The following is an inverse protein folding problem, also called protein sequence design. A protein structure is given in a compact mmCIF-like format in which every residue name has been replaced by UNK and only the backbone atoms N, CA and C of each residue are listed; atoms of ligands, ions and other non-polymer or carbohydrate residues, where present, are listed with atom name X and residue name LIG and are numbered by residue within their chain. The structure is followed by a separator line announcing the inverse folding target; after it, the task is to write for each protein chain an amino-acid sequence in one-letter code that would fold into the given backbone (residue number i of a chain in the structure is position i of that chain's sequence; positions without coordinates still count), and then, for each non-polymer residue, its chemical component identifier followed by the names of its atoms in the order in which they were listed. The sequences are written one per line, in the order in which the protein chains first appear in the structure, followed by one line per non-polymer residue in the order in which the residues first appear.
data_IF_263168460205
#
_entry.id   IF_263168460205
#
_cell.length_a   1.000
_cell.length_b   1.000
_cell.length_c   1.000
_cell.angle_alpha   90.00
_cell.angle_beta   90.00
_cell.angle_gamma   90.00
#
_symmetry.space_group_name_H-M   'P 1'
#
loop_
_entity.id
_entity.type
_entity.pdbx_description
1 polymer ?
#
# COMPACT_ATOMS: atom_id res chain seq x y z
N UNK A 1 -56.42 -45.64 -2.20
CA UNK A 1 -56.03 -45.09 -1.05
C UNK A 1 -55.20 -44.44 -1.72
N UNK A 2 -54.98 -43.13 -1.92
CA UNK A 2 -53.85 -42.69 -2.74
C UNK A 2 -53.01 -41.61 -1.41
N UNK A 3 -51.78 -41.81 -1.19
CA UNK A 3 -51.14 -40.89 -0.48
C UNK A 3 -50.34 -39.69 -1.32
N UNK A 4 -50.80 -38.35 -0.37
CA UNK A 4 -51.25 -37.34 -0.68
C UNK A 4 -49.78 -36.81 -0.14
N UNK A 5 -48.49 -36.83 -0.69
CA UNK A 5 -46.95 -36.00 -0.19
C UNK A 5 -47.10 -35.17 -1.35
N UNK A 6 -47.60 -33.88 -0.53
CA UNK A 6 -47.10 -32.14 -1.49
C UNK A 6 -46.93 -31.56 -0.23
N UNK A 7 -45.60 -30.37 -0.49
CA UNK A 7 -45.45 -29.87 -0.39
C UNK A 7 -44.96 -28.91 1.31
N UNK A 8 -43.84 -29.28 1.88
CA UNK A 8 -43.20 -28.31 3.06
C UNK A 8 -41.33 -28.31 2.60
N UNK A 9 -41.08 -27.75 1.37
CA UNK A 9 -39.77 -27.58 0.99
C UNK A 9 -39.25 -26.38 0.45
N UNK A 10 -40.10 -25.39 0.31
CA UNK A 10 -40.27 -24.05 -0.34
C UNK A 10 -39.87 -22.61 0.51
N UNK A 11 -40.49 -22.64 1.83
CA UNK A 11 -40.35 -21.52 2.54
C UNK A 11 -39.33 -21.60 3.30
N UNK A 12 -37.66 -21.99 3.32
CA UNK A 12 -36.75 -21.69 4.44
C UNK A 12 -35.63 -21.09 3.34
N UNK A 13 -35.72 -20.95 2.22
CA UNK A 13 -35.06 -20.37 1.35
C UNK A 13 -34.93 -18.95 1.08
N UNK A 14 -35.90 -18.36 1.24
CA UNK A 14 -36.20 -16.53 0.94
C UNK A 14 -35.58 -16.04 2.68
N UNK A 15 -35.46 -16.69 3.33
CA UNK A 15 -35.17 -15.40 4.31
C UNK A 15 -33.74 -15.04 4.68
N UNK A 16 -33.01 -15.44 4.18
CA UNK A 16 -31.28 -15.27 3.94
C UNK A 16 -31.22 -13.92 3.28
N UNK A 17 -31.61 -13.85 1.81
CA UNK A 17 -31.68 -12.92 1.19
C UNK A 17 -32.03 -11.69 1.03
N UNK A 18 -33.14 -11.38 1.89
CA UNK A 18 -33.68 -10.02 2.32
C UNK A 18 -32.32 -9.42 3.42
N UNK A 19 -31.99 -10.02 4.18
CA UNK A 19 -31.11 -9.19 5.31
C UNK A 19 -29.75 -9.35 4.49
N UNK A 20 -29.32 -9.64 3.35
CA UNK A 20 -28.11 -9.11 2.91
C UNK A 20 -28.10 -7.73 1.90
N UNK A 21 -29.49 -6.76 1.63
CA UNK A 21 -29.59 -5.95 0.82
C UNK A 21 -29.16 -4.54 2.04
N UNK A 22 -29.87 -4.90 3.13
CA UNK A 22 -29.78 -3.43 3.52
C UNK A 22 -28.20 -3.44 4.41
N UNK A 23 -27.33 -4.55 4.84
CA UNK A 23 -26.00 -4.19 4.88
C UNK A 23 -25.02 -3.62 3.79
N UNK A 24 -25.85 -3.38 2.26
CA UNK A 24 -24.78 -2.91 1.64
C UNK A 24 -24.52 -1.49 1.77
N UNK A 25 -25.67 -0.80 2.21
CA UNK A 25 -25.63 0.84 2.24
C UNK A 25 -24.74 1.65 3.25
N UNK A 26 -24.30 0.81 4.20
CA UNK A 26 -23.05 1.60 5.45
C UNK A 26 -22.45 1.34 4.87
N UNK A 27 -21.45 1.21 4.32
CA UNK A 27 -20.13 1.36 3.99
C UNK A 27 -19.98 3.05 3.53
N UNK A 28 -20.69 3.63 4.59
CA UNK A 28 -20.27 4.85 3.95
C UNK A 28 -19.02 5.30 3.89
N UNK A 29 -18.31 5.41 3.38
CA UNK A 29 -16.88 6.16 3.19
C UNK A 29 -16.64 7.22 4.05
N UNK A 30 -15.96 7.21 4.69
CA UNK A 30 -15.03 7.72 5.78
C UNK A 30 -14.17 8.53 4.78
N UNK A 31 -14.90 9.50 4.12
CA UNK A 31 -14.25 10.80 3.31
C UNK A 31 -13.55 11.10 4.58
N UNK A 32 -12.42 11.33 4.39
CA UNK A 32 -11.23 12.16 4.57
C UNK A 32 -11.93 13.57 4.02
N UNK A 33 -12.44 14.23 5.02
CA UNK A 33 -13.07 15.43 4.85
C UNK A 33 -11.80 16.51 4.50
N UNK A 34 -11.94 16.97 3.04
CA UNK A 34 -11.13 17.81 2.39
C UNK A 34 -10.51 18.66 3.56
N UNK A 35 -8.89 18.09 4.15
CA UNK A 35 -8.51 18.69 5.02
C UNK A 35 -7.10 19.55 4.46
N UNK A 36 -7.21 20.32 3.17
CA UNK A 36 -6.77 21.42 2.82
C UNK A 36 -7.33 22.17 2.57
N UNK A 37 -7.57 23.57 2.98
CA UNK A 37 -8.16 24.71 2.03
C UNK A 37 -7.11 25.56 1.69
N UNK A 38 -6.02 25.24 1.54
CA UNK A 38 -5.31 26.34 0.98
C UNK A 38 -4.86 26.17 -1.03
N UNK A 39 -4.82 27.11 -1.64
CA UNK A 39 -4.61 26.92 -2.82
C UNK A 39 -3.65 25.90 -3.22
N UNK A 40 -4.31 25.38 -4.43
CA UNK A 40 -3.56 23.94 -5.46
C UNK A 40 -2.49 23.48 -5.65
N UNK A 41 -1.62 24.66 -4.98
CA UNK A 41 0.16 24.66 -5.54
C UNK A 41 1.01 24.52 -4.01
N UNK A 42 0.33 24.09 -2.97
CA UNK A 42 0.89 23.93 -1.79
C UNK A 42 0.15 22.38 -1.49
N UNK A 43 1.69 22.07 -0.84
CA UNK A 43 1.13 20.87 0.33
C UNK A 43 1.83 21.50 1.95
N UNK A 44 0.61 21.06 2.68
CA UNK A 44 0.56 21.16 4.58
C UNK A 44 0.97 19.83 4.68
N UNK A 45 2.13 19.40 5.24
CA UNK A 45 3.01 18.22 5.65
C UNK A 45 1.51 18.18 7.30
N UNK A 46 1.11 18.48 7.75
CA UNK A 46 0.72 18.39 9.17
C UNK A 46 -0.85 17.88 8.93
N UNK A 47 -1.28 17.56 7.50
CA UNK A 47 -2.51 17.07 6.79
C UNK A 47 -1.64 15.76 6.74
N UNK A 48 -0.79 15.07 6.98
CA UNK A 48 -0.35 13.72 6.83
C UNK A 48 -0.32 12.61 8.29
N UNK A 49 -0.88 11.31 8.09
CA UNK A 49 -1.22 10.93 9.54
C UNK A 49 -0.19 10.65 10.31
N UNK A 50 -0.30 10.90 11.50
CA UNK A 50 0.72 11.45 12.44
C UNK A 50 1.21 10.07 13.19
N UNK A 51 3.10 10.36 13.44
CA UNK A 51 3.88 9.30 13.48
C UNK A 51 4.48 10.16 14.69
N UNK A 52 4.43 8.94 15.51
CA UNK A 52 5.37 9.48 16.71
C UNK A 52 7.01 9.05 16.74
N UNK A 53 7.39 7.93 15.83
CA UNK A 53 8.74 7.37 15.89
C UNK A 53 9.90 7.90 14.89
N UNK A 54 8.73 8.79 13.64
CA UNK A 54 9.51 9.27 12.66
C UNK A 54 8.55 9.98 12.09
N UNK A 55 8.11 10.63 12.14
CA UNK A 55 7.38 11.84 11.66
C UNK A 55 8.32 12.74 10.13
N UNK A 56 8.06 12.46 9.21
CA UNK A 56 8.27 13.28 7.97
C UNK A 56 8.17 14.69 8.47
N UNK A 57 7.46 15.12 9.32
CA UNK A 57 7.25 16.58 9.83
C UNK A 57 7.26 16.59 11.51
N UNK A 58 8.59 17.10 11.79
CA UNK A 58 8.24 17.74 13.31
C UNK A 58 8.48 19.61 13.17
N UNK A 59 7.64 19.57 13.90
CA UNK A 59 7.45 20.98 14.14
C UNK A 59 8.88 22.15 14.00
N UNK A 60 9.50 21.43 14.16
CA UNK A 60 11.63 22.36 14.34
C UNK A 60 11.94 21.93 12.98
N UNK A 61 11.82 20.69 12.54
CA UNK A 61 12.69 20.32 11.81
C UNK A 61 12.20 19.78 10.62
N UNK A 62 11.72 20.84 9.82
CA UNK A 62 11.40 20.39 8.37
C UNK A 62 12.88 19.34 7.61
N UNK A 63 12.65 18.51 6.60
CA UNK A 63 13.48 17.88 5.90
C UNK A 63 13.68 19.33 5.32
N UNK A 64 15.12 19.81 4.84
CA UNK A 64 15.16 20.80 4.41
C UNK A 64 15.77 20.77 2.72
N UNK A 65 16.15 19.62 2.82
CA UNK A 65 16.59 18.84 1.78
C UNK A 65 15.88 18.10 0.43
N UNK A 66 14.60 18.18 0.51
CA UNK A 66 13.74 17.48 -0.22
C UNK A 66 12.90 18.78 -1.22
N UNK A 67 12.63 19.61 -0.22
CA UNK A 67 12.04 20.54 -1.62
C UNK A 67 12.44 21.98 -1.26
N UNK A 68 12.03 23.20 -1.84
CA UNK A 68 12.45 24.85 -1.03
C UNK A 68 11.08 24.68 -0.10
N UNK A 69 11.04 25.40 1.53
CA UNK A 69 10.41 25.34 1.66
C UNK A 69 9.58 26.95 1.97
N UNK A 70 8.21 27.11 1.83
CA UNK A 70 7.68 28.24 1.71
C UNK A 70 7.18 28.47 2.84
N UNK A 71 7.26 29.75 3.20
CA UNK A 71 6.53 30.51 4.57
C UNK A 71 5.31 30.82 4.05
N UNK A 72 3.93 29.48 3.85
CA UNK A 72 2.63 29.77 4.13
C UNK A 72 2.40 30.42 5.10
N UNK A 73 0.84 31.12 4.64
CA UNK A 73 -0.02 31.50 5.80
C UNK A 73 -0.64 29.80 6.59
N UNK A 74 -0.82 29.74 7.87
CA UNK A 74 -1.41 29.07 8.92
C UNK A 74 -3.09 28.85 8.24
N UNK A 75 -3.63 27.51 7.63
CA UNK A 75 -4.77 27.20 7.24
C UNK A 75 -5.57 27.11 8.40
N UNK A 76 -6.31 28.22 7.62
CA UNK A 76 -7.25 28.31 8.82
C UNK A 76 -8.35 27.38 9.25
N UNK A 77 -8.36 27.38 10.70
CA UNK A 77 -9.19 26.54 11.19
C UNK A 77 -9.48 25.11 11.37
N UNK A 78 -8.26 24.47 11.46
CA UNK A 78 -8.23 22.68 11.56
C UNK A 78 -7.35 22.79 13.14
N UNK A 79 -7.38 21.75 13.15
CA UNK A 79 -6.60 21.83 14.56
C UNK A 79 -5.50 21.04 14.43
N UNK A 80 -4.54 21.29 13.51
CA UNK A 80 -3.24 21.53 12.68
C UNK A 80 -2.70 22.71 12.85
N UNK A 81 -3.43 23.88 12.91
CA UNK A 81 -2.53 24.91 13.70
C UNK A 81 -3.51 25.88 15.07
N UNK A 82 -3.97 25.45 15.77
CA UNK A 82 -4.52 25.37 17.30
C UNK A 82 -3.48 25.75 18.51
N UNK A 83 -2.99 26.49 18.51
CA UNK A 83 -2.57 27.32 18.93
C UNK A 83 -2.61 28.96 19.16
N UNK A 84 -3.06 29.72 17.93
CA UNK A 84 -2.84 30.97 17.77
C UNK A 84 -1.56 31.44 18.26
N UNK A 85 -0.53 30.80 18.28
CA UNK A 85 0.77 31.43 19.16
C UNK A 85 1.64 31.68 18.37
N UNK A 86 2.38 32.37 19.13
CA UNK A 86 4.13 32.96 18.13
C UNK A 86 4.44 31.55 17.13
N UNK A 87 4.12 30.30 17.38
CA UNK A 87 4.26 29.56 16.08
C UNK A 87 3.35 29.45 14.29
N UNK A 88 2.81 30.26 14.36
CA UNK A 88 2.58 30.25 13.13
C UNK A 88 3.58 30.63 11.86
N UNK A 89 3.80 29.59 11.50
CA UNK A 89 5.06 29.72 10.26
C UNK A 89 5.26 28.56 9.87
N UNK A 90 4.19 27.67 9.43
CA UNK A 90 4.77 26.16 9.11
C UNK A 90 5.31 26.64 7.75
N UNK A 91 6.40 26.18 7.34
CA UNK A 91 6.84 25.69 6.11
C UNK A 91 6.26 24.53 5.14
N UNK A 92 5.45 25.33 4.21
CA UNK A 92 5.17 24.51 3.17
C UNK A 92 5.89 23.91 2.15
N UNK A 93 5.49 22.65 1.70
CA UNK A 93 6.18 22.74 0.42
C UNK A 93 5.57 22.91 -0.67
N UNK A 94 6.25 23.33 -2.06
CA UNK A 94 5.54 23.48 -3.29
C UNK A 94 4.94 21.76 -3.77
N UNK A 95 3.82 22.10 -4.33
CA UNK A 95 3.51 20.71 -4.42
C UNK A 95 3.78 20.16 -5.47
N UNK A 96 4.01 20.59 -6.69
CA UNK A 96 4.81 20.37 -8.13
C UNK A 96 6.17 19.62 -7.63
N UNK A 97 6.89 20.56 -6.55
CA UNK A 97 8.24 19.84 -5.94
C UNK A 97 8.42 18.62 -5.50
N UNK A 98 7.23 18.70 -4.18
CA UNK A 98 7.29 17.64 -3.35
C UNK A 98 6.27 16.70 -4.27
N UNK A 99 5.60 16.44 -5.27
CA UNK A 99 5.12 15.48 -5.78
C UNK A 99 5.64 14.54 -6.57
N UNK A 100 7.18 15.78 -7.46
CA UNK A 100 7.57 15.54 -8.26
C UNK A 100 9.04 13.90 -7.82
N UNK A 101 9.03 14.04 -6.22
CA UNK A 101 10.29 13.01 -5.55
C UNK A 101 9.69 11.56 -5.59
N UNK A 102 10.92 11.05 -5.56
CA UNK A 102 10.50 10.08 -6.06
C UNK A 102 10.39 8.52 -4.88
N UNK A 103 11.12 9.62 -3.50
CA UNK A 103 11.22 8.95 -2.00
C UNK A 103 10.71 9.88 -0.85
N UNK A 104 9.95 10.95 -1.14
CA UNK A 104 8.94 11.75 -0.42
C UNK A 104 8.67 11.50 1.07
N UNK A 105 8.28 9.84 1.09
CA UNK A 105 7.79 9.24 2.05
C UNK A 105 8.98 8.46 3.03
N UNK A 106 10.01 8.41 2.45
CA UNK A 106 11.11 7.76 3.31
C UNK A 106 11.22 8.03 4.74
N UNK A 107 10.76 8.77 5.09
CA UNK A 107 10.99 9.27 6.79
C UNK A 107 9.75 8.60 7.54
N UNK A 108 8.37 8.40 7.12
CA UNK A 108 7.30 7.79 7.46
C UNK A 108 7.77 6.59 7.67
N UNK A 109 8.62 5.34 6.89
CA UNK A 109 8.98 3.85 6.52
C UNK A 109 9.37 3.54 8.17
N UNK A 110 9.76 4.13 9.21
CA UNK A 110 10.13 3.66 10.10
C UNK A 110 8.43 3.70 11.49
N UNK A 111 7.20 4.12 10.87
CA UNK A 111 6.08 3.97 11.37
C UNK A 111 5.39 2.86 11.55
N UNK A 112 4.58 2.49 12.16
CA UNK A 112 3.68 1.04 11.91
C UNK A 112 2.92 1.14 10.35
N UNK A 113 2.80 -0.19 9.64
CA UNK A 113 2.55 -0.26 8.16
C UNK A 113 0.84 -0.41 8.25
N UNK A 114 -0.06 -0.28 9.23
CA UNK A 114 -1.22 0.90 9.28
C UNK A 114 -1.42 2.19 8.91
N UNK A 115 -0.14 2.93 9.56
CA UNK A 115 -0.02 4.64 9.01
C UNK A 115 1.29 4.46 7.80
N UNK A 116 1.64 3.95 8.02
CA UNK A 116 2.20 3.82 6.35
C UNK A 116 1.54 4.23 5.06
N UNK A 117 0.65 2.57 4.85
CA UNK A 117 -0.32 2.86 4.20
C UNK A 117 -1.41 3.64 4.37
N UNK A 118 -1.63 4.39 5.15
CA UNK A 118 -2.13 6.04 5.44
C UNK A 118 -2.05 6.81 4.88
N UNK A 119 -0.53 6.80 5.28
CA UNK A 119 0.36 7.77 4.73
C UNK A 119 0.37 8.12 3.53
N UNK A 120 0.50 6.51 2.52
CA UNK A 120 0.60 6.28 1.11
C UNK A 120 -0.73 6.98 0.18
N UNK A 121 -1.76 6.71 0.74
CA UNK A 121 -2.78 6.85 0.30
C UNK A 121 -3.00 8.46 0.46
N UNK A 122 -3.01 9.16 1.57
CA UNK A 122 -2.74 10.62 1.93
C UNK A 122 -2.00 10.93 0.46
N UNK A 123 -0.47 10.88 0.61
CA UNK A 123 0.21 11.20 -0.77
C UNK A 123 -0.17 10.73 -1.84
N UNK A 124 -1.26 9.71 -2.51
CA UNK A 124 -1.70 9.41 -3.61
C UNK A 124 -2.86 10.78 -4.10
N UNK A 125 -3.51 10.57 -2.83
CA UNK A 125 -4.57 12.09 -3.20
C UNK A 125 -4.20 13.38 -3.33
N UNK A 126 -2.77 13.48 -2.52
CA UNK A 126 -1.89 15.26 -3.10
C UNK A 126 -1.68 14.80 -4.25
N UNK A 127 -0.94 14.06 -4.56
CA UNK A 127 0.22 13.70 -5.71
C UNK A 127 -0.71 12.73 -7.20
N UNK A 128 -1.65 12.79 -7.43
CA UNK A 128 -2.13 11.87 -8.54
C UNK A 128 -1.44 11.35 -9.81
N UNK A 129 -0.36 12.23 -9.72
CA UNK A 129 0.18 11.93 -11.08
C UNK A 129 1.78 12.37 -10.93
N UNK A 130 2.01 12.09 -9.52
CA UNK A 130 3.63 11.34 -8.88
C UNK A 130 3.98 10.18 -9.42
N UNK A 131 5.44 10.66 -10.11
CA UNK A 131 6.21 9.17 -10.33
C UNK A 131 6.59 8.18 -8.93
N UNK A 132 6.09 8.53 -7.86
CA UNK A 132 6.24 7.51 -7.23
C UNK A 132 5.15 6.44 -6.58
N UNK A 133 4.27 6.69 -7.42
CA UNK A 133 2.64 6.21 -7.46
C UNK A 133 3.06 4.50 -7.34
N UNK A 134 3.99 4.40 -8.43
CA UNK A 134 3.78 2.71 -9.17
C UNK A 134 5.46 2.79 -10.00
N UNK A 135 6.21 1.93 -9.30
CA UNK A 135 7.05 1.60 -9.81
C UNK A 135 7.19 0.72 -10.96
N UNK A 136 7.77 1.45 -12.20
CA UNK A 136 7.85 0.75 -13.28
C UNK A 136 9.15 -0.01 -13.63
N UNK A 137 8.55 -1.96 -13.81
CA UNK A 137 10.03 -3.20 -13.82
C UNK A 137 10.08 -3.14 -15.19
N UNK A 138 9.48 -2.82 -16.15
CA UNK A 138 9.93 -2.36 -17.21
C UNK A 138 10.83 -2.44 -17.52
N UNK A 139 11.67 -1.65 -17.14
CA UNK A 139 13.31 -1.34 -17.36
C UNK A 139 14.15 -2.65 -16.57
N UNK A 140 14.06 -3.87 -15.90
CA UNK A 140 14.44 -4.63 -15.29
C UNK A 140 14.96 -5.85 -15.97
N UNK A 141 15.86 -6.75 -16.25
CA UNK A 141 15.83 -7.94 -16.63
C UNK A 141 14.65 -8.88 -16.43
N UNK A 142 14.86 -10.01 -17.57
CA UNK A 142 13.67 -11.06 -17.51
C UNK A 142 13.79 -12.19 -15.76
N UNK A 143 15.70 -11.72 -15.92
CA UNK A 143 15.87 -12.76 -14.39
C UNK A 143 15.66 -11.96 -13.05
N UNK A 144 15.10 -10.60 -12.70
CA UNK A 144 15.20 -10.21 -11.97
C UNK A 144 13.69 -9.47 -12.14
N UNK A 145 12.97 -8.90 -12.76
CA UNK A 145 11.54 -8.66 -12.86
C UNK A 145 10.82 -9.11 -12.17
N UNK A 146 10.32 -10.59 -12.86
CA UNK A 146 9.45 -11.23 -11.76
C UNK A 146 9.46 -11.19 -10.40
N UNK A 147 10.82 -11.89 -10.18
CA UNK A 147 10.88 -11.99 -8.27
C UNK A 147 10.80 -10.65 -7.87
N UNK A 148 11.41 -9.56 -8.20
CA UNK A 148 10.85 -8.07 -7.29
C UNK A 148 9.88 -7.66 -7.16
N UNK A 149 9.10 -7.42 -8.58
CA UNK A 149 7.42 -8.02 -8.67
C UNK A 149 6.73 -8.62 -7.14
N UNK A 150 6.92 -9.52 -7.08
CA UNK A 150 6.59 -10.68 -6.34
C UNK A 150 7.11 -10.25 -4.60
N UNK A 151 7.96 -10.15 -5.03
CA UNK A 151 8.54 -9.89 -3.05
C UNK A 151 8.67 -8.66 -2.90
N UNK A 152 8.67 -7.67 -3.27
CA UNK A 152 8.15 -5.98 -2.47
C UNK A 152 6.57 -5.97 -2.26
N UNK A 153 5.80 -7.07 -2.98
CA UNK A 153 4.40 -7.11 -2.78
C UNK A 153 4.28 -7.70 -1.32
N UNK A 154 4.76 -9.25 -0.97
CA UNK A 154 4.79 -9.98 0.07
C UNK A 154 5.64 -9.20 1.15
N UNK A 155 6.92 -7.90 0.82
CA UNK A 155 7.05 -7.71 1.63
C UNK A 155 6.42 -6.68 2.56
N UNK A 156 5.04 -5.90 1.81
CA UNK A 156 4.38 -4.76 2.64
C UNK A 156 3.99 -4.06 1.88
N UNK A 157 4.26 -3.76 0.78
CA UNK A 157 4.71 -2.60 -0.47
C UNK A 157 3.11 -2.94 -1.46
N UNK A 158 1.98 -2.71 -1.54
CA UNK A 158 1.12 -3.08 -1.57
C UNK A 158 0.65 -2.69 -2.67
N UNK A 159 1.30 -1.23 -2.66
CA UNK A 159 1.02 -0.35 -3.91
C UNK A 159 1.96 -0.61 -4.96
N UNK A 160 2.91 -1.17 -4.97
CA UNK A 160 4.20 -1.42 -5.28
C UNK A 160 4.89 -0.06 -5.88
N UNK A 161 4.65 1.01 -4.60
CA UNK A 161 5.22 2.50 -4.92
C UNK A 161 6.67 2.57 -5.16
N UNK A 162 7.27 3.59 -5.65
CA UNK A 162 8.97 3.67 -5.12
C UNK A 162 9.47 3.88 -3.63
N UNK A 163 8.08 4.75 -3.54
CA UNK A 163 8.54 5.17 -2.08
C UNK A 163 8.11 4.19 -0.92
N UNK A 164 7.81 2.99 -1.51
CA UNK A 164 8.01 2.10 -0.20
C UNK A 164 9.14 0.85 -0.55
N UNK A 165 9.59 0.74 -1.84
CA UNK A 165 10.52 0.04 -2.31
C UNK A 165 12.20 0.86 -1.72
N UNK A 166 12.15 2.03 -2.58
CA UNK A 166 13.16 2.78 -2.55
C UNK A 166 13.73 3.10 -1.16
N UNK A 167 12.66 3.39 0.10
CA UNK A 167 12.69 3.68 1.65
C UNK A 167 13.12 2.16 2.24
N UNK A 168 12.69 0.61 1.77
CA UNK A 168 13.24 0.18 2.33
C UNK A 168 14.82 -0.26 1.94
N UNK A 169 15.17 -0.22 0.66
CA UNK A 169 16.49 -0.31 -0.27
C UNK A 169 16.77 -1.49 -0.36
N UNK A 170 15.87 -2.67 -0.66
CA UNK A 170 16.48 -3.91 -0.56
C UNK A 170 16.21 -4.77 -2.11
N UNK A 171 16.91 -5.48 -2.23
CA UNK A 171 16.87 -5.87 -3.81
C UNK A 171 16.17 -7.51 -3.87
N UNK A 172 16.06 -8.30 -2.74
CA UNK A 172 15.54 -9.05 -2.06
C UNK A 172 15.70 -10.41 -2.94
N UNK A 173 17.12 -10.81 -2.90
CA UNK A 173 18.48 -11.03 -3.70
C UNK A 173 17.69 -11.84 -4.95
N UNK A 174 16.90 -10.80 -5.60
CA UNK A 174 16.52 -11.18 -6.74
C UNK A 174 17.42 -10.88 -8.10
N UNK A 175 18.29 -10.08 -7.93
CA UNK A 175 19.75 -9.91 -8.69
C UNK A 175 20.58 -10.79 -8.83
N UNK A 176 20.31 -12.03 -7.48
CA UNK A 176 21.28 -13.14 -7.60
C UNK A 176 20.96 -14.46 -8.75
N UNK A 177 19.57 -14.15 -9.37
CA UNK A 177 19.32 -14.68 -10.46
C UNK A 177 19.76 -14.18 -11.84
N UNK A 178 20.56 -13.02 -11.89
CA UNK A 178 20.95 -12.11 -13.07
C UNK A 178 22.86 -13.10 -12.78
N UNK A 179 23.23 -13.33 -14.67
CA UNK A 179 24.50 -13.34 -14.61
C UNK A 179 24.90 -13.00 -15.28
N UNK A 180 24.79 -11.58 -16.55
CA UNK A 180 25.71 -10.82 -16.95
C UNK A 180 25.69 -9.59 -16.85
N UNK A 181 26.53 -8.50 -17.45
CA UNK A 181 27.21 -8.05 -16.65
C UNK A 181 25.79 -6.65 -17.35
N UNK A 182 25.47 -7.11 -18.39
CA UNK A 182 24.55 -6.15 -19.28
C UNK A 182 23.36 -6.16 -18.06
N UNK A 183 22.86 -7.94 -17.90
CA UNK A 183 21.59 -7.75 -16.73
C UNK A 183 22.22 -6.66 -15.75
N UNK A 184 22.73 -6.60 -15.12
CA UNK A 184 23.51 -6.10 -13.85
C UNK A 184 23.13 -4.66 -14.27
N UNK A 185 23.96 -4.26 -15.41
CA UNK A 185 23.94 -2.70 -16.07
C UNK A 185 22.38 -2.44 -16.21
N UNK A 186 21.40 -3.29 -15.99
CA UNK A 186 20.06 -2.86 -16.21
C UNK A 186 19.66 -2.87 -14.97
N UNK A 187 19.96 -3.62 -13.98
CA UNK A 187 19.26 -3.66 -12.55
C UNK A 187 19.97 -1.90 -12.22
N UNK A 188 21.13 -1.84 -12.28
CA UNK A 188 21.94 -0.37 -12.03
C UNK A 188 20.95 0.85 -12.63
N UNK A 189 20.85 0.93 -13.27
CA UNK A 189 20.03 1.28 -14.48
C UNK A 189 18.65 2.07 -13.98
N UNK A 190 18.07 1.22 -13.45
CA UNK A 190 16.75 0.98 -13.35
C UNK A 190 16.29 1.52 -11.74
N UNK A 191 17.60 1.02 -10.95
CA UNK A 191 17.61 1.31 -9.42
C UNK A 191 17.53 2.99 -9.40
N UNK A 192 18.70 3.53 -10.33
CA UNK A 192 18.61 5.20 -10.26
C UNK A 192 17.42 5.79 -10.74
N UNK A 193 16.74 5.39 -12.26
CA UNK A 193 16.01 6.09 -12.53
C UNK A 193 14.68 5.91 -11.46
N UNK A 194 14.67 4.75 -10.60
CA UNK A 194 13.38 4.30 -9.95
C UNK A 194 13.42 5.33 -8.24
N UNK A 195 14.96 5.31 -8.07
CA UNK A 195 14.92 5.71 -6.28
C UNK A 195 15.53 7.17 -6.59
N UNK A 196 16.24 7.28 -7.80
CA UNK A 196 17.08 8.71 -7.89
C UNK A 196 18.17 8.72 -7.51
N UNK A 197 18.58 7.31 -6.72
CA UNK A 197 20.37 6.79 -6.62
C UNK A 197 21.29 7.17 -7.31
N UNK A 198 22.55 8.22 -6.65
CA UNK A 198 24.23 8.00 -7.69
C UNK A 198 24.43 6.43 -8.43
N UNK A 199 24.99 6.38 -9.27
CA UNK A 199 25.69 4.90 -9.89
C UNK A 199 26.28 4.37 -8.94
N UNK A 200 26.84 4.55 -8.13
CA UNK A 200 27.76 4.02 -6.81
C UNK A 200 27.37 3.65 -5.81
N UNK A 201 25.93 3.94 -5.21
CA UNK A 201 24.91 3.00 -4.35
C UNK A 201 24.15 2.68 -5.05
N UNK A 202 24.24 2.52 -6.46
CA UNK A 202 22.93 1.55 -7.15
C UNK A 202 24.17 0.03 -8.03
N UNK A 203 25.44 0.19 -7.82
CA UNK A 203 26.59 -0.73 -7.96
C UNK A 203 26.59 -1.64 -6.51
N UNK A 204 26.90 -0.99 -5.31
CA UNK A 204 26.55 -1.08 -4.03
C UNK A 204 25.70 -1.65 -3.28
N UNK A 205 24.51 -1.42 -4.23
CA UNK A 205 23.02 -2.14 -3.97
C UNK A 205 23.03 -3.57 -4.92
N UNK A 206 23.98 -3.72 -5.84
CA UNK A 206 23.89 -4.53 -6.29
C UNK A 206 24.57 -6.10 -5.53
N UNK A 207 26.02 -5.29 -5.41
CA UNK A 207 27.10 -5.92 -4.43
C UNK A 207 26.42 -6.69 -3.37
N UNK A 208 25.42 -5.76 -2.70
CA UNK A 208 25.12 -6.10 -1.22
C UNK A 208 23.81 -6.64 -0.64
N UNK A 209 22.83 -6.37 -2.12
CA UNK A 209 21.48 -6.71 -2.02
C UNK A 209 20.60 -5.54 -1.39
N UNK A 210 21.31 -4.59 -1.06
CA UNK A 210 20.56 -3.66 -0.16
C UNK A 210 21.43 -1.82 -0.66
N UNK A 211 20.78 -1.32 -0.58
CA UNK A 211 20.88 0.32 -0.58
C UNK A 211 20.47 1.12 0.66
N UNK A 212 21.07 2.25 0.70
CA UNK A 212 20.34 3.83 1.59
C UNK A 212 20.43 4.57 1.15
N UNK A 213 19.45 5.03 1.25
CA UNK A 213 18.79 6.60 0.66
C UNK A 213 19.42 7.57 1.21
N UNK A 214 20.21 7.50 2.80
CA UNK A 214 20.30 8.73 3.73
C UNK A 214 21.59 8.84 2.77
N UNK A 215 22.78 8.01 2.50
CA UNK A 215 24.02 8.23 1.50
C UNK A 215 23.66 8.99 0.38
N UNK A 216 22.60 8.59 -0.21
CA UNK A 216 22.55 8.88 -1.50
C UNK A 216 21.99 10.36 -1.47
N UNK A 217 21.26 11.11 -0.60
CA UNK A 217 20.44 12.51 -0.85
C UNK A 217 21.61 13.53 -0.18
N UNK A 218 22.77 13.19 0.42
CA UNK A 218 23.28 13.98 1.13
C UNK A 218 24.73 14.28 -0.01
N UNK A 219 25.03 13.13 -0.88
CA UNK A 219 25.79 13.22 -1.90
C UNK A 219 25.33 13.87 -3.38
N UNK A 220 24.20 14.09 -3.18
CA UNK A 220 23.63 15.00 -4.35
C UNK A 220 23.51 16.67 -4.45
N UNK A 221 23.78 17.17 -3.11
CA UNK A 221 22.88 18.41 -2.98
C UNK A 221 24.31 18.91 -1.81
N UNK A 222 25.39 18.38 -1.53
CA UNK A 222 26.73 18.85 -1.01
C UNK A 222 26.57 19.61 0.54
N UNK A 223 25.51 19.33 1.18
CA UNK A 223 25.43 19.34 2.68
C UNK A 223 26.39 18.84 3.38
N UNK A 224 26.33 19.16 4.87
CA UNK A 224 27.07 18.61 5.16
C UNK A 224 26.48 17.37 6.02
N UNK A 225 27.27 16.21 5.51
CA UNK A 225 26.87 14.92 6.03
C UNK A 225 26.80 15.09 7.58
N UNK A 226 25.55 14.81 7.98
CA UNK A 226 25.22 15.04 9.69
C UNK A 226 25.77 13.68 10.28
N UNK A 227 26.40 13.55 11.28
CA UNK A 227 27.24 12.40 12.42
C UNK A 227 26.04 11.15 11.93
N UNK A 228 26.37 10.29 11.11
CA UNK A 228 25.27 9.27 11.06
C UNK A 228 25.43 8.19 11.93
N UNK A 229 24.73 8.15 13.29
CA UNK A 229 24.53 6.54 13.92
C UNK A 229 23.36 6.58 12.54
N UNK A 230 23.47 6.30 11.58
CA UNK A 230 22.41 5.45 11.09
C UNK A 230 21.57 4.58 11.29
N UNK A 231 20.59 4.95 12.04
CA UNK A 231 19.93 3.98 11.98
C UNK A 231 19.19 3.52 11.00
N UNK A 232 19.58 2.33 10.55
CA UNK A 232 18.88 1.33 9.52
C UNK A 232 17.13 1.26 9.98
N UNK A 233 16.84 2.11 8.69
CA UNK A 233 15.20 2.35 8.85
C UNK A 233 14.91 0.94 9.03
N UNK A 234 14.47 0.28 9.95
CA UNK A 234 13.79 -1.26 9.97
C UNK A 234 12.73 -1.21 9.20
N UNK A 235 12.19 -1.77 8.73
CA UNK A 235 11.04 -2.35 8.30
C UNK A 235 9.75 -2.19 9.73
N UNK A 236 8.76 -1.02 9.08
CA UNK A 236 7.67 -0.87 10.21
C UNK A 236 7.27 -2.68 10.91
N UNK A 237 7.26 -3.09 12.38
CA UNK A 237 6.56 -3.76 12.97
C UNK A 237 5.96 -4.59 12.20
N UNK A 238 5.78 -5.75 11.91
CA UNK A 238 4.53 -6.29 11.66
C UNK A 238 3.26 -5.79 12.20
N UNK A 239 1.85 -5.71 11.72
CA UNK A 239 1.06 -5.13 12.23
C UNK A 239 0.63 -6.56 13.24
N UNK A 240 0.75 -6.32 14.33
CA UNK A 240 -0.27 -7.09 15.34
C UNK A 240 -1.47 -7.34 14.66
N UNK A 241 -1.82 -8.84 13.95
CA UNK A 241 -2.90 -9.06 13.52
C UNK A 241 -4.58 -8.31 14.21
N UNK A 242 -4.46 -7.18 13.41
CA UNK A 242 -5.74 -7.04 14.04
C UNK A 242 -6.77 -7.99 14.22
N UNK A 243 -7.63 -7.73 15.59
CA UNK A 243 -8.96 -9.21 15.63
C UNK A 243 -9.02 -9.00 14.64
N UNK A 244 -10.01 -9.25 13.92
CA UNK A 244 -10.64 -9.46 12.01
C UNK A 244 -12.44 -8.89 12.65
N UNK A 245 -12.57 -7.53 12.58
CA UNK A 245 -13.85 -7.28 13.44
C UNK A 245 -15.01 -8.13 12.73
N UNK A 246 -16.10 -7.56 13.50
CA UNK A 246 -16.93 -9.26 13.29
C UNK A 246 -17.81 -9.33 12.22
N UNK A 247 -18.12 -7.96 10.72
CA UNK A 247 -18.24 -7.61 10.22
C UNK A 247 -17.23 -8.75 9.01
N UNK A 248 -16.28 -8.31 9.40
CA UNK A 248 -14.65 -9.30 8.10
C UNK A 248 -14.99 -10.78 8.67
N UNK A 249 -14.97 -11.54 10.05
CA UNK A 249 -15.54 -12.64 10.61
C UNK A 249 -17.02 -13.21 9.82
N UNK A 250 -18.10 -11.84 10.02
CA UNK A 250 -19.02 -12.79 9.62
C UNK A 250 -19.30 -13.33 8.03
N UNK A 251 -18.57 -12.08 6.87
CA UNK A 251 -18.26 -12.42 5.65
C UNK A 251 -17.10 -13.58 5.28
N UNK A 252 -16.34 -13.86 5.67
CA UNK A 252 -15.82 -15.03 5.96
C UNK A 252 -16.45 -16.27 5.91
N UNK A 253 -17.39 -16.05 7.39
CA UNK A 253 -18.54 -17.25 7.18
C UNK A 253 -19.95 -17.17 6.60
N UNK A 254 -20.18 -16.81 6.31
CA UNK A 254 -21.36 -16.07 5.04
C UNK A 254 -20.69 -16.90 3.56
N UNK A 255 -19.26 -16.56 2.94
CA UNK A 255 -18.37 -17.52 1.54
C UNK A 255 -18.00 -18.81 2.43
N UNK A 256 -17.39 -18.74 3.26
CA UNK A 256 -17.27 -20.93 3.82
C UNK A 256 -18.71 -21.71 3.29
N UNK A 257 -20.04 -20.97 3.91
CA UNK A 257 -21.44 -21.75 4.51
C UNK A 257 -21.86 -21.45 2.85
N UNK A 258 -21.35 -20.60 1.70
CA UNK A 258 -21.72 -20.61 0.14
C UNK A 258 -21.02 -21.29 -0.60
N UNK A 259 -20.30 -21.54 0.00
CA UNK A 259 -19.20 -22.83 -0.96
C UNK A 259 -19.96 -24.43 -0.50
N UNK A 260 -19.53 -24.47 0.87
CA UNK A 260 -20.05 -25.54 1.75
C UNK A 260 -21.70 -25.68 1.03
N UNK A 261 -22.81 -25.03 0.78
CA UNK A 261 -24.20 -25.12 0.34
C UNK A 261 -23.85 -25.56 -1.01
N UNK A 262 -23.17 -24.59 -1.72
CA UNK A 262 -23.40 -24.68 -3.38
C UNK A 262 -22.41 -26.07 -3.93
N UNK A 263 -21.76 -26.96 -2.88
CA UNK A 263 -20.83 -28.39 -3.33
C UNK A 263 -21.82 -28.88 -2.98
N UNK A 264 -22.62 -28.94 -1.92
CA UNK A 264 -23.77 -29.97 -1.17
C UNK A 264 -24.46 -30.24 -2.47
N UNK A 265 -25.05 -29.42 -3.07
CA UNK A 265 -26.20 -29.13 -3.86
C UNK A 265 -26.20 -29.67 -4.90
N UNK A 266 -24.85 -29.38 -5.62
CA UNK A 266 -23.46 -29.71 -6.84
C UNK A 266 -23.70 -31.18 -6.89
N UNK A 267 -23.54 -31.59 -5.89
CA UNK A 267 -22.72 -33.50 -5.28
C UNK A 267 -24.70 -34.20 -5.51
N UNK A 268 -25.70 -33.63 -4.44
CA UNK A 268 -27.14 -33.90 -4.65
C UNK A 268 -27.21 -34.75 -6.54
N UNK A 269 -27.33 -33.17 -7.29
CA UNK A 269 -27.28 -32.72 -8.55
C UNK A 269 -26.88 -34.29 -9.58
N UNK A 270 -25.45 -34.34 -9.27
CA UNK A 270 -24.47 -35.55 -9.55
C UNK A 270 -25.14 -36.73 -9.13
N UNK A 271 -25.45 -36.75 -8.22
CA UNK A 271 -26.24 -38.01 -7.51
C UNK A 271 -27.67 -38.88 -8.12
N UNK A 272 -28.05 -38.05 -8.41
CA UNK A 272 -29.39 -37.76 -8.94
C UNK A 272 -29.73 -38.41 -10.75
N UNK A 273 -28.83 -37.48 -11.26
CA UNK A 273 -28.53 -37.24 -12.64
C UNK A 273 -27.62 -38.99 -12.75
N UNK A 274 -27.25 -39.90 -11.88
CA UNK A 274 -26.17 -40.76 -12.04
C UNK A 274 -27.83 -41.88 -11.73
N UNK A 275 -28.66 -41.83 -10.81
CA UNK A 275 -29.28 -42.51 -10.57
C UNK A 275 -30.66 -43.16 -11.81
N UNK A 276 -30.87 -42.15 -12.59
CA UNK A 276 -31.39 -41.78 -13.54
C UNK A 276 -31.51 -42.46 -14.87
N UNK A 277 -29.77 -41.95 -14.84
CA UNK A 277 -29.16 -43.19 -15.85
C UNK A 277 -29.59 -45.06 -15.96
N UNK A 278 -29.11 -44.88 -14.93
CA UNK A 278 -29.28 -46.57 -14.46
C UNK A 278 -30.65 -46.77 -14.38
N UNK A 279 -31.79 -45.93 -14.09
CA UNK A 279 -32.95 -46.72 -14.67
C UNK A 279 -33.36 -47.03 -15.66
N UNK A 280 -33.06 -46.17 -16.61
CA UNK A 280 -33.70 -46.62 -18.06
C UNK A 280 -33.02 -47.65 -18.82
N UNK A 281 -31.44 -47.81 -18.20
CA UNK A 281 -30.62 -49.22 -18.94
C UNK A 281 -31.48 -50.35 -18.70
N UNK A 282 -32.04 -50.37 -17.36
CA UNK A 282 -33.32 -51.53 -16.99
C UNK A 282 -34.09 -51.58 -18.03
N UNK A 283 -34.79 -50.79 -18.97
CA UNK A 283 -36.02 -51.47 -19.68
C UNK A 283 -35.68 -51.31 -21.11
N UNK A 284 -34.20 -51.22 -21.33
CA UNK A 284 -34.21 -52.11 -22.52
C UNK A 284 -33.77 -53.33 -23.05
#
# INVERSE_FOLDING_TARGET
MSPQKTSMTVTLLLMPLIMAHDAIVTFQSHHLAARQSNTTSLIDPVTQPFCEGSSCWHWHYPPPDLCPLILGACANNSDASDNGGRKCGMHQYPQDCYCALKTGLSCAFSCSWEIWWETEDWFANLCPTSPALKLDFSGLPKCARGCLDDAIFQFGCLTQTSNCFCSNGDLFGCHDNCHTDAEFKQIETWLQDACGIPPATATEALASGTFDLSTATATAIGGPSANNNGTKVSPPPPTPRKPLKWDEDFIITVLIVTVVVGLGLWWQGVVVRRSSKKAVQKQE
#
